data_IF_521778841145
#
_entry.id   IF_521778841145
#
_cell.length_a   1.000
_cell.length_b   1.000
_cell.length_c   1.000
_cell.angle_alpha   90.00
_cell.angle_beta   90.00
_cell.angle_gamma   90.00
#
_symmetry.space_group_name_H-M   'P 1'
#
loop_
_entity.id
_entity.type
_entity.pdbx_description
1 polymer ?
#
# COMPACT_ATOMS: atom_id res chain seq x y z
N UNK A 1 -18.75 -3.78 -16.82
CA UNK A 1 -17.78 -4.87 -16.25
C UNK A 1 -17.19 -3.62 -15.53
N UNK A 2 -16.46 -3.91 -14.00
CA UNK A 2 -15.54 -3.21 -13.42
C UNK A 2 -14.13 -4.03 -13.77
N UNK A 3 -13.16 -3.58 -14.43
CA UNK A 3 -12.06 -3.85 -14.84
C UNK A 3 -11.18 -3.63 -13.16
N UNK A 4 -10.31 -4.43 -13.14
CA UNK A 4 -9.55 -4.37 -11.51
C UNK A 4 -8.06 -5.19 -12.14
N UNK A 5 -7.03 -4.68 -11.38
CA UNK A 5 -5.61 -4.72 -11.31
C UNK A 5 -4.81 -5.05 -10.37
N UNK A 6 -4.24 -6.09 -9.86
CA UNK A 6 -3.13 -5.58 -9.22
C UNK A 6 -2.12 -4.59 -9.05
N UNK A 7 -2.51 -3.72 -8.32
CA UNK A 7 -1.27 -2.92 -8.17
C UNK A 7 -0.39 -2.64 -7.39
N UNK A 8 -0.81 -3.09 -5.96
CA UNK A 8 0.02 -2.86 -4.95
C UNK A 8 0.55 -3.77 -3.77
N UNK A 9 1.05 -4.15 -3.13
CA UNK A 9 1.20 -5.23 -1.89
C UNK A 9 2.23 -4.42 -0.46
N UNK A 10 0.95 -4.29 0.55
CA UNK A 10 1.54 -3.88 1.80
C UNK A 10 2.26 -4.61 2.42
N UNK A 11 3.10 -4.60 2.75
CA UNK A 11 4.29 -5.71 3.99
C UNK A 11 4.19 -4.85 5.38
N UNK A 12 3.51 -5.54 6.20
CA UNK A 12 3.94 -5.22 7.79
C UNK A 12 5.38 -5.70 7.96
N UNK A 13 6.24 -4.59 8.68
CA UNK A 13 7.26 -4.38 9.15
C UNK A 13 7.72 -3.54 10.73
N UNK A 14 8.58 -3.81 11.42
CA UNK A 14 8.65 -3.33 12.64
C UNK A 14 9.30 -2.21 13.11
N UNK A 15 10.39 -1.64 12.03
CA UNK A 15 11.12 -0.84 11.79
C UNK A 15 11.12 -0.10 10.19
N UNK A 16 10.12 0.77 9.73
CA UNK A 16 10.37 1.21 8.57
C UNK A 16 11.28 1.83 8.31
N UNK A 17 12.28 2.62 9.12
CA UNK A 17 13.07 3.45 8.42
C UNK A 17 14.32 2.30 8.19
N UNK A 18 14.85 1.21 9.34
CA UNK A 18 15.35 -0.12 9.03
C UNK A 18 15.28 -0.26 7.34
N UNK A 19 14.33 -1.36 7.55
CA UNK A 19 13.49 -1.89 5.93
C UNK A 19 13.55 -1.01 5.16
N UNK A 20 13.24 0.66 4.88
CA UNK A 20 13.28 1.21 3.77
C UNK A 20 15.18 1.36 3.37
N UNK A 21 15.97 1.76 4.54
CA UNK A 21 17.35 1.85 4.40
C UNK A 21 17.99 0.24 3.69
N UNK A 22 17.61 -0.60 4.04
CA UNK A 22 17.64 -2.29 3.25
C UNK A 22 17.33 -2.15 1.84
N UNK A 23 16.18 -1.82 2.00
CA UNK A 23 15.41 -1.67 -0.13
C UNK A 23 16.37 -1.34 -0.61
N UNK A 24 16.45 0.27 0.16
CA UNK A 24 17.50 0.98 -0.93
C UNK A 24 18.67 0.74 -1.56
N UNK A 25 19.30 0.24 -0.01
CA UNK A 25 20.85 -0.64 -0.45
C UNK A 25 20.82 -1.17 -1.13
N UNK A 26 19.89 -2.07 -0.97
CA UNK A 26 20.00 -3.71 -2.22
C UNK A 26 19.45 -3.79 -3.27
N UNK A 27 18.10 -3.14 -3.29
CA UNK A 27 17.16 -3.59 -4.57
C UNK A 27 16.86 -1.77 -5.20
N UNK A 28 17.65 -0.99 -4.41
CA UNK A 28 17.53 0.60 -5.34
C UNK A 28 16.12 1.50 -4.96
N UNK A 29 15.41 0.92 -4.26
CA UNK A 29 13.96 1.24 -4.01
C UNK A 29 14.60 2.70 -3.24
N UNK A 30 13.32 3.66 -3.56
CA UNK A 30 12.96 4.53 -3.00
C UNK A 30 11.66 5.10 -2.62
N UNK A 31 10.95 5.89 -1.48
CA UNK A 31 9.96 5.90 -0.52
C UNK A 31 9.31 6.98 -0.58
N UNK A 32 8.20 7.31 -0.45
CA UNK A 32 7.74 8.77 0.61
C UNK A 32 6.77 8.09 1.28
N UNK A 33 6.91 8.45 2.30
CA UNK A 33 6.68 8.29 4.17
C UNK A 33 5.34 9.11 4.25
N UNK A 34 4.52 8.41 4.50
CA UNK A 34 3.05 8.92 5.13
C UNK A 34 2.54 8.61 6.63
N UNK A 35 2.07 9.32 7.25
CA UNK A 35 1.70 9.32 8.70
C UNK A 35 0.43 9.22 8.82
N UNK A 36 -0.62 7.56 9.21
CA UNK A 36 -2.02 7.68 9.52
C UNK A 36 -2.32 7.62 10.33
N UNK A 37 -2.67 8.73 11.48
CA UNK A 37 -3.00 8.88 12.80
C UNK A 37 -3.82 8.56 13.55
N UNK A 38 -4.81 8.32 12.54
CA UNK A 38 -6.25 7.76 12.17
C UNK A 38 -5.96 6.52 12.73
N UNK A 39 -5.19 5.52 12.19
CA UNK A 39 -5.06 4.16 12.03
C UNK A 39 -3.77 3.95 13.00
N UNK A 40 -2.98 4.48 13.63
CA UNK A 40 -1.60 4.63 14.33
C UNK A 40 -0.82 3.74 13.20
N UNK A 41 -0.73 4.32 12.13
CA UNK A 41 0.31 3.92 11.07
C UNK A 41 1.32 4.88 10.30
N UNK A 42 2.49 4.53 10.38
CA UNK A 42 3.45 4.91 9.44
C UNK A 42 3.61 3.93 8.08
N UNK A 43 3.87 4.44 7.32
CA UNK A 43 3.42 4.04 5.39
C UNK A 43 3.99 4.35 4.41
N UNK A 44 5.31 3.51 4.44
CA UNK A 44 5.96 3.91 3.02
C UNK A 44 6.11 3.49 1.90
N UNK A 45 5.90 4.74 1.13
CA UNK A 45 4.97 4.56 -0.75
C UNK A 45 6.12 4.10 -1.47
N UNK A 46 6.20 3.00 -2.17
CA UNK A 46 7.65 3.04 -3.21
C UNK A 46 7.28 3.02 -4.47
N UNK A 47 7.79 3.13 -5.34
CA UNK A 47 7.35 3.51 -6.98
C UNK A 47 6.93 1.93 -8.13
N UNK A 48 7.40 0.92 -6.96
CA UNK A 48 7.03 -0.34 -7.78
C UNK A 48 5.91 -0.97 -7.37
N UNK A 49 4.89 -0.59 -6.75
CA UNK A 49 3.73 -1.52 -6.38
C UNK A 49 3.91 -2.00 -4.87
N UNK A 50 5.26 -1.77 -4.15
CA UNK A 50 5.07 -1.52 -2.75
C UNK A 50 5.02 -0.68 -2.01
N UNK A 51 4.02 -1.42 -0.57
CA UNK A 51 3.76 -0.59 0.44
C UNK A 51 4.26 -1.57 1.77
N UNK A 52 5.45 -0.26 3.04
CA UNK A 52 6.23 -0.91 3.73
C UNK A 52 4.50 -0.08 5.11
N UNK A 53 4.40 -0.74 6.10
CA UNK A 53 3.76 -0.56 7.13
C UNK A 53 4.25 -0.52 8.30
N UNK A 54 4.55 0.15 9.00
CA UNK A 54 5.08 -0.24 11.02
C UNK A 54 3.42 0.56 12.19
N UNK A 55 3.70 -0.40 12.57
CA UNK A 55 2.69 0.15 13.63
C UNK A 55 3.28 1.69 14.40
N UNK A 56 2.66 2.64 14.82
CA UNK A 56 3.22 3.51 15.92
C UNK A 56 2.68 3.44 17.32
N UNK A 57 2.31 2.13 17.47
CA UNK A 57 2.01 2.00 19.33
C UNK A 57 1.69 0.06 19.49
N UNK A 58 1.41 -0.15 20.52
CA UNK A 58 1.23 -1.40 20.72
C UNK A 58 -0.60 -1.75 20.70
N UNK A 59 -1.38 -0.45 20.31
CA UNK A 59 -3.11 -0.26 20.79
C UNK A 59 -3.18 -0.92 19.03
N UNK A 60 -4.09 -2.45 19.37
CA UNK A 60 -4.93 -2.67 18.21
C UNK A 60 -5.29 -1.78 17.15
N UNK A 61 -4.92 -1.94 15.77
CA UNK A 61 -5.38 -0.73 14.69
C UNK A 61 -7.01 -1.70 14.26
N UNK A 62 -7.65 -0.97 13.61
CA UNK A 62 -8.96 -1.49 13.27
C UNK A 62 -9.14 -3.02 11.99
N UNK A 63 -7.97 -2.85 11.24
CA UNK A 63 -7.42 -3.70 10.78
C UNK A 63 -6.55 -4.69 10.48
N UNK A 64 -6.29 -4.75 12.03
CA UNK A 64 -4.72 -5.72 12.43
C UNK A 64 -5.07 -7.21 12.28
N UNK A 65 -6.59 -7.46 12.68
CA UNK A 65 -7.33 -9.15 12.53
C UNK A 65 -7.38 -9.94 11.14
N UNK A 66 -7.05 -8.86 10.25
CA UNK A 66 -7.43 -9.21 8.87
C UNK A 66 -5.73 -9.36 8.46
N UNK A 67 -4.72 -8.41 8.64
CA UNK A 67 -3.46 -8.80 8.44
C UNK A 67 -3.38 -10.37 8.45
N UNK A 68 -2.17 -10.38 7.26
CA UNK A 68 -1.77 -12.00 7.36
C UNK A 68 -0.47 -11.69 6.80
N UNK A 69 0.52 -11.78 8.02
CA UNK A 69 2.00 -11.74 8.28
C UNK A 69 2.81 -12.29 7.19
N UNK A 70 4.00 -12.04 6.35
CA UNK A 70 4.47 -10.20 6.45
C UNK A 70 3.31 -9.22 5.26
N UNK A 71 1.89 -9.86 5.17
CA UNK A 71 1.40 -9.04 4.15
C UNK A 71 0.30 -8.27 4.89
N UNK A 72 0.22 -7.11 4.89
CA UNK A 72 -1.04 -6.36 5.02
C UNK A 72 -2.18 -5.73 4.31
N UNK A 73 -2.11 -5.87 3.02
CA UNK A 73 -3.16 -5.83 1.99
C UNK A 73 -2.49 -6.18 0.40
N UNK A 74 -3.46 -7.35 -0.33
CA UNK A 74 -2.97 -6.87 -1.75
C UNK A 74 -3.71 -5.83 -2.12
N UNK A 75 -3.54 -4.80 -2.83
CA UNK A 75 -4.26 -3.39 -2.94
C UNK A 75 -4.55 -4.01 -4.90
N UNK A 76 -5.83 -4.08 -4.78
CA UNK A 76 -6.42 -4.28 -6.10
C UNK A 76 -7.00 -2.39 -6.50
N UNK A 77 -6.28 -2.05 -7.86
CA UNK A 77 -6.94 -0.90 -8.24
C UNK A 77 -8.02 -0.98 -8.99
N UNK A 78 -9.13 -0.53 -9.46
CA UNK A 78 -10.77 -0.65 -9.83
C UNK A 78 -10.97 0.61 -10.71
N UNK A 79 -11.47 0.40 -11.38
CA UNK A 79 -12.03 1.84 -12.03
C UNK A 79 -13.39 2.50 -11.39
N UNK A 80 -14.10 1.64 -11.04
CA UNK A 80 -15.17 1.92 -10.47
C UNK A 80 -15.45 0.66 -9.08
N UNK A 81 -15.28 1.81 -7.79
CA UNK A 81 -15.04 1.33 -6.53
C UNK A 81 -16.93 0.63 -6.10
N UNK A 82 -17.39 1.15 -6.08
CA UNK A 82 -19.04 0.66 -5.93
C UNK A 82 -19.26 -0.56 -6.59
N UNK A 83 -19.03 -0.64 -7.98
CA UNK A 83 -19.13 -1.80 -8.69
C UNK A 83 -18.22 -2.87 -8.70
N UNK A 84 -17.04 -2.63 -8.47
CA UNK A 84 -15.93 -3.27 -7.34
C UNK A 84 -16.61 -4.21 -6.34
N UNK A 85 -16.99 -3.57 -5.00
CA UNK A 85 -17.77 -3.82 -3.83
C UNK A 85 -18.86 -4.72 -4.26
N UNK A 86 -19.77 -4.17 -5.10
CA UNK A 86 -21.41 -5.03 -5.22
C UNK A 86 -20.27 -6.27 -5.85
N UNK A 87 -19.36 -6.70 -6.81
CA UNK A 87 -19.07 -7.54 -7.35
C UNK A 87 -18.91 -8.62 -6.28
N UNK A 88 -18.11 -7.91 -5.44
CA UNK A 88 -17.49 -8.66 -3.84
C UNK A 88 -18.22 -9.60 -3.61
N UNK A 89 -18.88 -8.41 -3.10
CA UNK A 89 -20.61 -9.28 -2.12
C UNK A 89 -21.23 -10.02 -2.70
N UNK A 90 -21.35 -9.88 -3.93
CA UNK A 90 -22.03 -11.11 -4.79
C UNK A 90 -21.43 -12.47 -4.77
N UNK A 91 -20.19 -12.18 -4.82
CA UNK A 91 -18.92 -13.64 -4.60
C UNK A 91 -18.33 -14.28 -3.42
N UNK A 92 -19.30 -13.62 -2.41
CA UNK A 92 -19.53 -13.88 -0.78
C UNK A 92 -18.68 -13.38 0.51
N UNK A 93 -17.66 -12.33 -0.40
CA UNK A 93 -17.34 -11.05 0.44
C UNK A 93 -17.78 -10.16 1.20
N UNK A 94 -16.97 -10.22 2.59
CA UNK A 94 -17.85 -8.49 3.22
C UNK A 94 -16.91 -7.55 2.69
N UNK A 95 -17.25 -6.29 3.47
CA UNK A 95 -16.78 -5.02 3.38
C UNK A 95 -16.01 -5.24 5.07
N UNK A 96 -14.53 -5.04 5.23
CA UNK A 96 -14.16 -4.83 6.59
C UNK A 96 -14.20 -3.45 7.31
N UNK A 97 -13.56 -2.68 6.49
CA UNK A 97 -12.91 -1.44 6.89
C UNK A 97 -12.93 -0.57 5.45
N UNK A 98 -13.17 0.56 5.80
CA UNK A 98 -13.41 1.23 4.84
C UNK A 98 -12.76 2.95 4.96
N UNK A 99 -11.51 3.49 4.34
CA UNK A 99 -11.36 4.56 4.99
C UNK A 99 -11.21 5.75 3.52
N UNK A 100 -11.06 7.09 3.24
CA UNK A 100 -10.63 7.96 2.43
C UNK A 100 -9.46 8.61 2.61
N UNK A 101 -8.83 8.50 1.85
CA UNK A 101 -7.14 9.15 1.99
C UNK A 101 -7.23 10.37 1.90
N UNK A 102 -6.05 11.39 2.54
CA UNK A 102 -5.92 12.49 2.39
C UNK A 102 -5.93 13.22 0.84
N UNK A 103 -5.77 12.47 -0.19
CA UNK A 103 -6.06 12.98 -1.48
C UNK A 103 -7.19 12.22 -2.11
N UNK A 104 -8.17 12.17 -1.54
CA UNK A 104 -9.92 12.09 -1.91
C UNK A 104 -10.21 10.64 -2.18
N UNK A 105 -8.91 9.78 -2.34
CA UNK A 105 -8.98 7.92 -2.81
C UNK A 105 -9.83 7.17 -1.39
N UNK A 106 -10.94 6.47 -1.80
CA UNK A 106 -11.73 5.84 -1.48
C UNK A 106 -10.90 4.40 -1.20
N UNK A 107 -10.30 3.79 0.11
CA UNK A 107 -9.85 2.18 0.62
C UNK A 107 -10.54 1.85 0.97
N UNK A 108 -10.90 -0.01 -0.01
CA UNK A 108 -12.26 -0.35 1.10
C UNK A 108 -11.31 -1.88 1.62
N UNK A 109 -10.92 -2.37 2.36
CA UNK A 109 -10.93 -3.70 2.67
C UNK A 109 -12.25 -4.82 3.02
N UNK A 110 -11.72 -5.58 1.64
CA UNK A 110 -12.29 -6.85 2.02
C UNK A 110 -12.31 -8.49 2.81
N UNK A 111 -11.74 -8.16 3.45
CA UNK A 111 -11.38 -9.21 4.58
C UNK A 111 -9.87 -9.86 4.08
N UNK A 112 -9.97 -11.06 4.18
CA UNK A 112 -8.87 -11.99 3.67
C UNK A 112 -9.43 -13.21 3.33
N UNK A 113 -10.45 -13.29 2.86
CA UNK A 113 -11.47 -14.25 2.14
C UNK A 113 -10.77 -14.57 1.03
N UNK A 114 -10.27 -14.03 0.58
CA UNK A 114 -9.60 -14.21 -0.93
C UNK A 114 -8.28 -15.02 -1.02
N UNK A 115 -8.39 -16.40 -0.85
CA UNK A 115 -7.07 -17.41 -1.00
C UNK A 115 -6.24 -17.51 0.59
N UNK A 116 -6.99 -16.43 1.65
CA UNK A 116 -6.78 -15.85 3.06
C UNK A 116 -5.82 -14.86 2.48
N UNK A 117 -6.08 -14.01 1.61
CA UNK A 117 -4.76 -13.07 1.88
C UNK A 117 -5.82 -11.78 1.35
N UNK A 118 -5.20 -10.49 2.88
CA UNK A 118 -5.97 -9.55 3.29
C UNK A 118 -6.21 -8.70 1.71
N UNK A 119 -6.85 -8.30 2.00
CA UNK A 119 -7.74 -7.53 0.05
C UNK A 119 -8.39 -6.12 -0.13
N UNK A 120 -7.41 -5.48 -0.54
CA UNK A 120 -7.80 -3.60 -0.18
C UNK A 120 -8.73 -3.65 -2.18
N UNK A 121 -9.73 -2.70 -2.58
CA UNK A 121 -9.83 -2.29 -3.16
C UNK A 121 -9.86 -0.74 -3.44
N UNK A 122 -9.55 0.00 -3.93
CA UNK A 122 -9.14 1.44 -4.03
C UNK A 122 -9.16 1.80 -5.79
N UNK A 123 -10.33 3.06 -5.70
CA UNK A 123 -10.24 3.53 -7.13
C UNK A 123 -8.81 5.41 -7.35
N UNK A 124 -8.11 5.38 -8.06
CA UNK A 124 -7.31 6.22 -8.21
C UNK A 124 -7.90 7.57 -9.35
N UNK A 125 -8.19 8.45 -9.18
CA UNK A 125 -8.07 9.62 -10.41
C UNK A 125 -7.05 8.78 -11.45
N UNK A 126 -7.55 9.00 -13.03
CA UNK A 126 -6.95 8.82 -14.22
C UNK A 126 -5.75 9.77 -14.14
N UNK A 127 -4.55 9.20 -14.59
CA UNK A 127 -3.70 9.97 -15.04
C UNK A 127 -2.45 10.51 -13.81
N UNK A 128 -3.17 9.85 -12.59
CA UNK A 128 -2.21 10.21 -11.21
C UNK A 128 -1.54 9.41 -11.08
N UNK A 129 -0.04 9.17 -10.49
CA UNK A 129 0.16 8.05 -9.54
C UNK A 129 -0.13 7.59 -8.53
N UNK A 130 -0.20 6.82 -7.70
CA UNK A 130 -0.51 6.02 -6.49
C UNK A 130 -0.44 7.42 -5.24
N UNK A 131 0.87 7.91 -5.60
CA UNK A 131 1.28 8.77 -4.38
C UNK A 131 0.28 9.90 -4.63
N UNK A 132 0.22 10.71 -6.03
CA UNK A 132 -0.29 11.55 -6.17
C UNK A 132 -1.81 11.44 -5.73
N UNK A 133 -2.34 10.55 -5.96
CA UNK A 133 -3.98 9.93 -5.55
C UNK A 133 -4.12 9.73 -4.31
N UNK A 134 -2.97 9.02 -3.40
CA UNK A 134 -3.30 8.94 -2.08
C UNK A 134 -2.97 10.48 -1.13
N UNK A 135 -2.03 11.14 -1.73
CA UNK A 135 -1.60 12.47 -0.84
C UNK A 135 -2.35 13.56 -1.50
N UNK A 136 -2.76 13.87 -2.45
CA UNK A 136 -2.97 14.83 -3.11
C UNK A 136 -1.98 15.77 -3.73
N UNK A 137 -0.32 15.60 -3.26
CA UNK A 137 0.62 16.27 -3.39
C UNK A 137 1.57 15.78 -4.89
N UNK A 138 2.00 16.51 -5.73
CA UNK A 138 2.83 16.31 -6.59
C UNK A 138 3.93 15.82 -6.14
N UNK A 139 4.48 14.49 -6.72
CA UNK A 139 5.84 13.88 -6.17
C UNK A 139 6.93 14.32 -7.93
N UNK A 140 7.82 14.76 -7.44
CA UNK A 140 8.96 14.93 -8.50
C UNK A 140 9.97 14.29 -8.43
N UNK A 141 10.43 13.37 -9.16
CA UNK A 141 11.23 12.74 -9.21
C UNK A 141 12.17 13.13 -8.26
N UNK A 142 12.55 14.18 -8.05
CA UNK A 142 13.62 14.68 -7.08
C UNK A 142 13.18 14.47 -5.24
N UNK A 143 11.54 13.85 -5.52
CA UNK A 143 11.50 13.07 -4.30
C UNK A 143 11.96 11.99 -3.59
N UNK A 144 12.22 11.04 -4.73
CA UNK A 144 13.56 9.82 -4.85
C UNK A 144 15.32 10.23 -5.47
N UNK A 145 15.50 11.24 -5.11
CA UNK A 145 16.59 11.84 -5.74
C UNK A 145 17.97 11.71 -4.75
N UNK A 146 17.88 11.77 -3.75
CA UNK A 146 19.13 11.67 -2.78
C UNK A 146 19.41 10.21 -2.25
N UNK A 147 19.38 9.37 -3.33
CA UNK A 147 20.25 8.07 -3.14
C UNK A 147 21.33 7.76 -4.24
N UNK A 148 22.72 7.01 -4.02
CA UNK A 148 23.21 6.42 -4.29
C UNK A 148 23.32 4.94 -4.54
N UNK A 149 23.08 4.10 -5.09
CA UNK A 149 23.29 2.69 -5.06
C UNK A 149 24.35 2.22 -4.16
N UNK A 150 24.50 1.49 -3.69
CA UNK A 150 25.25 1.06 -2.26
C UNK A 150 25.56 -0.78 -3.02
N UNK A 151 25.06 -1.32 -3.59
CA UNK A 151 25.26 -2.83 -4.29
C UNK A 151 25.75 -2.61 -6.08
N UNK A 152 26.57 -3.23 -6.26
CA UNK A 152 27.43 -3.70 -7.30
C UNK A 152 27.21 -5.09 -7.12
N UNK A 153 26.04 -5.50 -8.38
CA UNK A 153 25.94 -6.99 -8.74
C UNK A 153 26.80 -7.71 -9.60
N UNK A 154 27.43 -6.90 -10.48
CA UNK A 154 28.35 -6.87 -11.29
C UNK A 154 29.56 -7.90 -10.79
N UNK A 155 29.76 -8.11 -9.34
CA UNK A 155 31.23 -8.75 -8.66
C UNK A 155 30.76 -9.83 -7.52
N UNK A 156 29.79 -10.13 -7.74
CA UNK A 156 29.35 -11.78 -7.03
C UNK A 156 29.10 -13.09 -7.65
N UNK A 157 30.17 -13.95 -8.05
CA UNK A 157 30.04 -14.68 -8.84
C UNK A 157 30.54 -15.86 -7.41
#
# INVERSE_FOLDING_TARGET
MSSGRLDRIALIVDDLEAAMAQMGAIFDMAFVVLHVDTMGLRVAIGESGLELVEKTGPDPIAVEGIWRAPIASLEVRVDDIDAAIAAMKTAGYEVHHSLVTPGGVPKVQMGNAFHGLPTLLYAAPPGKTYVEAVTGRSVTESAFADYTPAIDWAGRQ
#
